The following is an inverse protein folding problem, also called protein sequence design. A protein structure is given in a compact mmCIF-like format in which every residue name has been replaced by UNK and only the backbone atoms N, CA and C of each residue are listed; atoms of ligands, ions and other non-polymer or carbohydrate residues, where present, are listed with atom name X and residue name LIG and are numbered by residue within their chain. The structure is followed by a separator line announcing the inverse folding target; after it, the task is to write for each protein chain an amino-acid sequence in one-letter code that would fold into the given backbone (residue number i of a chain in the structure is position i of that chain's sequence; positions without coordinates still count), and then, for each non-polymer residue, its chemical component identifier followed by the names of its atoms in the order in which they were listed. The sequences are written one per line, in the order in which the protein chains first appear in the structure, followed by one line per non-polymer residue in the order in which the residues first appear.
data_IF_778628050554
#
_entry.id   IF_778628050554
#
_cell.length_a   1.000
_cell.length_b   1.000
_cell.length_c   1.000
_cell.angle_alpha   90.00
_cell.angle_beta   90.00
_cell.angle_gamma   90.00
#
_symmetry.space_group_name_H-M   'P 1'
#
loop_
_entity.id
_entity.type
_entity.pdbx_description
1 polymer ?
#
# COMPACT_ATOMS: atom_id res chain seq x y z
N UNK A 1 12.61 5.45 6.19
CA UNK A 1 11.16 4.58 6.53
C UNK A 1 10.46 5.71 6.03
N UNK A 2 9.79 6.10 6.66
CA UNK A 2 8.48 7.41 6.44
C UNK A 2 8.85 8.70 5.84
N UNK A 3 9.91 9.10 5.77
CA UNK A 3 10.82 9.99 5.00
C UNK A 3 10.71 9.35 3.33
N UNK A 4 11.37 7.95 2.95
CA UNK A 4 11.91 7.95 1.90
C UNK A 4 10.26 7.13 1.20
N UNK A 5 9.35 6.66 1.93
CA UNK A 5 7.83 6.47 1.56
C UNK A 5 6.75 7.50 1.24
N UNK A 6 7.24 8.90 1.76
CA UNK A 6 6.74 9.85 1.41
C UNK A 6 7.31 10.95 -0.03
N UNK A 7 8.92 10.46 0.00
CA UNK A 7 9.80 11.10 -0.86
C UNK A 7 9.33 10.53 -2.47
N UNK A 8 8.76 8.82 -2.44
CA UNK A 8 8.33 8.49 -3.62
C UNK A 8 6.91 8.72 -3.70
N UNK A 9 6.16 8.87 -2.96
CA UNK A 9 4.64 9.17 -3.19
C UNK A 9 4.68 10.72 -3.39
N UNK A 10 5.54 11.45 -3.27
CA UNK A 10 5.40 13.09 -3.79
C UNK A 10 6.22 12.80 -5.12
N UNK A 11 6.20 11.80 -5.73
CA UNK A 11 7.09 11.65 -7.59
C UNK A 11 5.97 11.35 -7.71
N UNK A 12 4.85 10.76 -7.77
CA UNK A 12 3.67 10.52 -7.95
C UNK A 12 2.76 10.95 -8.16
N UNK A 13 2.65 11.69 -9.76
CA UNK A 13 1.59 13.01 -10.07
C UNK A 13 -0.01 11.89 -9.99
N UNK A 14 -0.20 10.74 -10.11
CA UNK A 14 -1.38 10.48 -9.42
C UNK A 14 -1.87 10.10 -8.29
N UNK A 15 -1.00 10.49 -7.29
CA UNK A 15 -1.07 10.45 -6.04
C UNK A 15 -1.78 12.10 -5.41
N UNK A 16 -3.20 11.75 -5.47
CA UNK A 16 -3.25 13.03 -4.75
C UNK A 16 -3.50 13.46 -3.15
N UNK A 17 -3.23 12.46 -2.67
CA UNK A 17 -2.88 12.36 -1.07
C UNK A 17 -2.46 11.02 -0.69
N UNK A 18 -1.59 11.24 1.17
CA UNK A 18 -1.58 9.64 1.48
C UNK A 18 -1.46 9.81 2.85
N UNK A 19 -1.55 8.77 3.34
CA UNK A 19 -2.36 8.85 5.04
C UNK A 19 -1.73 7.68 5.98
N UNK A 20 -0.74 7.76 6.94
CA UNK A 20 -0.41 6.56 7.24
C UNK A 20 -1.48 5.91 8.70
N UNK A 21 -1.83 5.25 8.83
CA UNK A 21 -2.16 4.80 9.44
C UNK A 21 -1.85 3.79 10.37
N UNK A 22 -2.64 2.36 11.62
CA UNK A 22 -2.21 1.63 11.77
C UNK A 22 -1.04 1.59 13.44
N UNK A 23 -0.02 0.93 13.61
CA UNK A 23 0.74 0.73 14.63
C UNK A 23 1.39 1.36 14.27
N UNK A 24 2.16 2.16 13.71
CA UNK A 24 3.14 3.46 13.35
C UNK A 24 2.34 4.60 14.07
N UNK A 25 1.09 4.86 13.01
CA UNK A 25 0.43 5.89 13.36
C UNK A 25 0.01 6.43 14.90
N UNK A 26 0.15 5.25 15.26
CA UNK A 26 0.09 5.41 16.66
C UNK A 26 0.89 5.30 17.28
N UNK A 27 1.95 5.54 17.33
CA UNK A 27 3.35 5.48 17.87
C UNK A 27 3.92 4.28 19.07
N UNK A 28 2.80 3.10 18.04
CA UNK A 28 3.03 1.19 19.04
C UNK A 28 4.09 0.70 17.57
N UNK A 29 4.54 1.23 17.10
CA UNK A 29 5.52 0.55 15.97
C UNK A 29 6.54 0.10 16.80
N UNK A 30 6.99 -0.96 16.50
CA UNK A 30 8.22 -2.18 16.92
C UNK A 30 9.28 -2.06 16.23
N UNK A 31 10.47 -1.91 16.33
CA UNK A 31 11.42 -2.37 15.30
C UNK A 31 11.27 -3.35 14.27
N UNK A 32 10.93 -3.42 13.03
CA UNK A 32 10.75 -3.98 11.67
C UNK A 32 8.97 -4.07 11.84
N UNK A 33 8.20 -3.22 12.79
CA UNK A 33 6.73 -2.97 12.08
C UNK A 33 6.99 -2.33 10.84
N UNK A 34 5.31 -2.95 10.02
CA UNK A 34 4.96 -2.06 8.82
C UNK A 34 4.26 -0.98 8.95
N UNK A 35 4.34 -0.39 7.89
CA UNK A 35 3.99 1.11 7.53
C UNK A 35 2.55 1.11 6.40
N UNK A 36 1.46 0.83 7.46
CA UNK A 36 0.05 1.06 6.51
C UNK A 36 -0.12 2.37 6.12
N UNK A 37 -0.18 2.40 4.93
CA UNK A 37 -0.44 3.90 3.82
C UNK A 37 -1.62 3.66 3.40
N UNK A 38 -2.74 4.34 3.47
CA UNK A 38 -3.45 4.97 2.54
C UNK A 38 -3.48 5.59 1.55
N UNK A 39 -3.94 5.30 0.23
CA UNK A 39 -3.61 6.75 -0.92
C UNK A 39 -5.03 6.89 -1.39
N UNK A 40 -5.30 7.91 -1.29
CA UNK A 40 -5.88 8.80 -2.44
C UNK A 40 -5.77 8.99 -3.46
N UNK A 41 -5.99 9.02 -4.68
CA UNK A 41 -5.56 9.03 -6.23
C UNK A 41 -6.71 9.55 -6.61
N UNK A 42 -5.71 10.57 -7.61
CA UNK A 42 -6.53 12.00 -9.10
C UNK A 42 -7.72 11.14 -9.63
N UNK A 43 -8.91 11.88 -9.72
CA UNK A 43 -9.75 11.27 -10.64
C UNK A 43 -9.15 10.78 -12.22
N UNK A 44 -9.46 9.86 -12.23
CA UNK A 44 -8.97 8.98 -13.70
C UNK A 44 -7.38 8.39 -13.75
N UNK A 45 -6.97 8.40 -12.62
CA UNK A 45 -5.59 7.65 -12.00
C UNK A 45 -5.75 6.18 -12.17
N UNK A 46 -5.13 5.47 -12.97
CA UNK A 46 -5.14 3.55 -13.01
C UNK A 46 -5.03 3.34 -11.85
N UNK A 47 -6.04 2.06 -11.59
CA UNK A 47 -6.45 1.12 -10.53
C UNK A 47 -5.99 0.15 -10.66
N UNK A 48 -5.82 -0.01 -11.96
CA UNK A 48 -5.20 -1.96 -12.52
C UNK A 48 -3.94 -1.79 -11.45
N UNK A 49 -3.55 -3.26 -11.64
CA UNK A 49 -2.68 -4.11 -10.99
C UNK A 49 -1.80 -3.52 -11.40
N UNK A 50 -1.20 -3.08 -12.44
CA UNK A 50 0.20 -3.22 -13.49
C UNK A 50 0.56 -1.53 -13.06
N UNK A 51 -0.23 -1.17 -12.63
CA UNK A 51 -0.11 0.19 -11.78
C UNK A 51 0.31 0.42 -10.37
N UNK A 52 -0.98 -0.41 -9.75
CA UNK A 52 -0.75 -0.38 -8.24
C UNK A 52 1.21 -1.43 -8.23
N UNK A 53 0.98 -2.08 -8.85
CA UNK A 53 2.26 -3.02 -8.62
C UNK A 53 3.43 -2.26 -8.88
N UNK A 54 3.57 -1.14 -9.87
CA UNK A 54 4.58 -0.32 -10.05
C UNK A 54 4.88 0.68 -9.45
N UNK A 55 3.63 0.99 -8.39
CA UNK A 55 4.11 1.89 -7.27
C UNK A 55 4.33 1.10 -6.24
N UNK A 56 4.36 -0.27 -5.60
CA UNK A 56 4.58 -1.02 -4.59
C UNK A 56 6.14 -1.08 -4.83
N UNK A 57 6.92 -1.83 -6.45
CA UNK A 57 7.99 -1.93 -6.47
C UNK A 57 8.97 -0.21 -6.50
N UNK A 58 8.24 0.77 -6.85
CA UNK A 58 9.24 1.65 -6.22
C UNK A 58 9.12 2.32 -4.99
N UNK A 59 8.13 1.98 -4.35
CA UNK A 59 7.95 2.39 -2.70
C UNK A 59 9.34 0.98 -2.24
N UNK A 60 8.94 -0.21 -2.27
CA UNK A 60 9.91 -0.94 -1.95
C UNK A 60 11.52 -1.27 -2.67
N UNK A 61 11.79 -0.50 -3.50
CA UNK A 61 12.77 -0.28 -3.61
C UNK A 61 13.79 1.01 -3.11
N UNK A 62 13.45 1.92 -2.75
CA UNK A 62 13.45 3.14 -1.76
C UNK A 62 13.79 2.79 -0.56
N UNK A 63 12.94 1.90 0.14
CA UNK A 63 13.14 1.71 1.84
C UNK A 63 13.56 -0.10 2.23
N UNK A 64 12.98 -0.99 0.76
CA UNK A 64 13.71 -2.62 0.99
C UNK A 64 14.28 -2.71 0.89
N UNK A 65 15.27 -3.21 1.57
CA UNK A 65 16.88 -3.73 1.32
C UNK A 65 16.63 -5.09 1.35
N UNK A 66 17.03 -5.27 -0.24
CA UNK A 66 17.41 -6.76 -0.86
C UNK A 66 18.38 -7.34 -0.30
N UNK A 67 18.70 -8.42 1.00
CA UNK A 67 19.70 -8.59 1.21
C UNK A 67 20.20 -9.57 0.62
N UNK A 68 19.90 -10.48 -0.11
CA UNK A 68 20.28 -11.72 -1.40
C UNK A 68 19.18 -12.01 -2.38
N UNK A 69 19.49 -11.60 -3.48
CA UNK A 69 18.93 -11.69 -4.80
C UNK A 69 19.62 -12.94 -5.37
N UNK A 70 19.43 -14.21 -5.91
CA UNK A 70 20.02 -15.00 -6.55
C UNK A 70 19.08 -15.82 -7.49
N UNK A 71 17.83 -14.97 -7.48
CA UNK A 71 17.21 -15.55 -8.89
C UNK A 71 16.09 -14.57 -8.81
N UNK A 72 16.38 -12.78 -9.37
CA UNK A 72 15.52 -12.13 -9.66
C UNK A 72 14.21 -11.91 -10.48
N UNK A 73 14.04 -13.68 -11.04
CA UNK A 73 12.64 -13.54 -12.26
C UNK A 73 11.87 -14.22 -10.69
N UNK A 74 12.11 -15.08 -9.88
CA UNK A 74 11.70 -15.62 -9.45
C UNK A 74 11.06 -14.50 -7.80
N UNK A 75 11.77 -13.53 -7.22
CA UNK A 75 11.72 -12.29 -6.69
C UNK A 75 10.00 -11.52 -7.16
N UNK A 76 10.61 -11.50 -8.72
CA UNK A 76 9.64 -10.51 -9.27
C UNK A 76 8.22 -11.42 -9.41
N UNK A 77 8.12 -12.28 -9.84
CA UNK A 77 6.94 -13.33 -9.84
C UNK A 77 6.25 -13.26 -8.43
N UNK A 78 6.85 -13.77 -7.40
CA UNK A 78 6.81 -13.48 -6.08
C UNK A 78 5.84 -12.28 -5.35
N UNK A 79 6.47 -11.54 -5.79
CA UNK A 79 5.61 -9.75 -5.43
C UNK A 79 4.58 -9.74 -6.32
N UNK A 80 4.64 -9.97 -7.69
CA UNK A 80 3.50 -9.56 -8.44
C UNK A 80 2.34 -10.76 -7.92
N UNK A 81 2.79 -11.83 -7.57
CA UNK A 81 1.70 -12.90 -7.23
C UNK A 81 0.91 -12.41 -5.85
N UNK A 82 1.56 -11.68 -5.02
CA UNK A 82 1.41 -11.57 -3.73
C UNK A 82 0.28 -9.99 -3.71
N UNK A 83 0.14 -8.76 -4.98
CA UNK A 83 -0.11 -8.26 -5.18
C UNK A 83 -1.67 -8.62 -5.73
N UNK A 84 -1.43 -10.08 -6.60
CA UNK A 84 -2.89 -10.17 -7.06
C UNK A 84 -3.66 -10.99 -6.53
N UNK A 85 -2.91 -11.79 -5.58
CA UNK A 85 -3.56 -12.13 -4.02
C UNK A 85 -4.23 -11.81 -3.13
N UNK A 86 -3.77 -10.45 -2.94
CA UNK A 86 -4.23 -9.18 -2.23
C UNK A 86 -5.38 -8.21 -2.72
N UNK A 87 -5.74 -8.23 -4.40
CA UNK A 87 -6.79 -7.46 -4.97
C UNK A 87 -7.71 -8.54 -5.28
N UNK A 88 -7.61 -10.08 -5.17
CA UNK A 88 -9.01 -10.99 -4.97
C UNK A 88 -9.55 -10.61 -3.45
N UNK A 89 -8.91 -10.30 -3.00
CA UNK A 89 -9.02 -9.85 -1.32
C UNK A 89 -10.30 -8.63 -1.26
N UNK A 90 -9.70 -8.06 -2.03
CA UNK A 90 -9.99 -6.25 -2.11
C UNK A 90 -11.84 -6.18 -2.23
N UNK A 91 -12.39 -6.47 -2.57
CA UNK A 91 -13.92 -6.53 -2.88
C UNK A 91 -14.36 -7.04 -1.60
N UNK A 92 -13.92 -7.95 -0.97
CA UNK A 92 -14.62 -8.27 0.63
C UNK A 92 -14.35 -6.64 1.18
N UNK A 93 -12.78 -6.78 1.81
CA UNK A 93 -12.15 -5.90 2.15
C UNK A 93 -13.37 -3.98 2.17
N UNK A 94 -13.64 -4.00 0.86
CA UNK A 94 -14.38 -2.84 0.55
C UNK A 94 -15.89 -2.70 1.08
N UNK A 95 -16.02 -4.10 0.85
CA UNK A 95 -17.61 -4.33 1.81
C UNK A 95 -17.56 -4.37 2.65
N UNK A 96 -16.71 -4.57 3.76
CA UNK A 96 -16.31 -4.78 5.09
C UNK A 96 -16.37 -3.27 5.76
N UNK A 97 -15.43 -2.46 4.92
CA UNK A 97 -15.40 -0.87 5.04
C UNK A 97 -16.28 -0.07 5.35
N UNK A 98 -17.06 -0.26 3.87
CA UNK A 98 -18.13 0.50 3.65
C UNK A 98 -19.58 -0.08 4.82
N UNK A 99 -19.57 -1.38 5.69
CA UNK A 99 -20.13 -1.82 6.43
C UNK A 99 -20.42 -0.96 7.52
N UNK A 100 -18.77 -0.77 8.15
CA UNK A 100 -18.35 0.06 9.19
C UNK A 100 -18.88 1.48 9.27
N UNK A 101 -18.13 1.67 8.32
CA UNK A 101 -18.97 3.56 7.68
C UNK A 101 -19.81 3.23 7.72
N UNK A 102 -20.86 3.07 7.58
CA UNK A 102 -22.44 3.18 7.67
C UNK A 102 -22.70 2.63 8.83
N UNK A 103 -21.89 2.01 9.73
CA UNK A 103 -22.40 1.69 10.84
C UNK A 103 -22.09 3.01 11.75
N UNK A 104 -20.99 3.43 11.34
CA UNK A 104 -20.46 4.38 12.43
C UNK A 104 -21.26 6.05 11.80
N UNK A 105 -21.65 6.18 10.59
CA UNK A 105 -22.59 7.30 10.33
C UNK A 105 -24.18 7.26 10.52
N UNK A 106 -24.74 5.90 11.27
CA UNK A 106 -26.30 5.76 12.37
C UNK A 106 -25.89 5.88 13.91
N UNK A 107 -24.80 6.29 14.36
CA UNK A 107 -24.56 6.43 15.71
C UNK A 107 -25.07 6.02 16.59
N UNK A 108 -25.22 5.76 17.87
CA UNK A 108 -25.64 5.18 19.30
C UNK A 108 -25.86 6.16 19.61
#
# INVERSE_FOLDING_TARGET
MIENVARVLASEEDVAYALIFGSTARGRGRPGSDIDVALGLRAGASRDAHALGGLAARLESADGTVILDRDHRALVTRKARAILEYLDFKPIEDRCAAGVLRAAARGR
#
